data_IF_185087018118
#
_entry.id   IF_185087018118
#
_cell.length_a   1.000
_cell.length_b   1.000
_cell.length_c   1.000
_cell.angle_alpha   90.00
_cell.angle_beta   90.00
_cell.angle_gamma   90.00
#
_symmetry.space_group_name_H-M   'P 1'
#
loop_
_entity.id
_entity.type
_entity.pdbx_description
1 polymer ?
#
# COMPACT_ATOMS: atom_id res chain seq x y z
N UNK A 1 10.85 6.51 27.40
CA UNK A 1 11.29 7.15 26.16
C UNK A 1 10.31 6.93 25.43
N UNK A 2 10.14 8.00 24.50
CA UNK A 2 8.99 8.40 23.51
C UNK A 2 10.00 8.19 22.32
N UNK A 3 9.63 6.94 21.10
CA UNK A 3 10.00 6.28 20.41
C UNK A 3 9.39 7.49 19.46
N UNK A 4 10.74 7.86 17.88
CA UNK A 4 10.49 8.13 17.06
C UNK A 4 9.74 7.41 15.85
N UNK A 5 8.41 7.69 15.28
CA UNK A 5 8.08 7.72 14.49
C UNK A 5 8.35 8.65 13.01
N UNK A 6 8.67 8.02 11.91
CA UNK A 6 9.41 9.28 10.81
C UNK A 6 7.89 8.31 9.85
N UNK A 7 6.93 9.09 8.91
CA UNK A 7 6.53 8.55 7.80
C UNK A 7 7.02 9.43 7.34
N UNK A 8 6.96 8.71 5.98
CA UNK A 8 7.46 9.37 4.38
C UNK A 8 6.52 9.09 3.57
N UNK A 9 6.41 10.36 2.86
CA UNK A 9 5.65 10.51 1.10
C UNK A 9 6.23 9.97 0.46
N UNK A 10 6.11 8.55 -0.40
CA UNK A 10 6.56 8.08 -1.44
C UNK A 10 6.52 8.97 -2.55
N UNK A 11 6.94 9.23 -4.09
CA UNK A 11 6.16 9.65 -5.16
C UNK A 11 5.42 8.88 -5.23
N UNK A 12 4.21 9.26 -5.87
CA UNK A 12 2.93 8.21 -6.41
C UNK A 12 3.39 7.57 -7.55
N UNK A 13 2.77 6.41 -7.55
CA UNK A 13 3.04 6.05 -9.01
C UNK A 13 1.69 5.59 -9.54
N UNK A 14 1.44 5.50 -10.55
CA UNK A 14 0.36 5.39 -11.57
C UNK A 14 -0.10 6.32 -12.21
N UNK A 15 1.02 6.60 -13.01
CA UNK A 15 1.20 7.47 -13.99
C UNK A 15 1.04 6.79 -15.48
N UNK A 16 -0.11 6.24 -15.67
CA UNK A 16 -1.05 5.61 -16.85
C UNK A 16 -0.57 5.78 -18.44
N UNK A 17 -0.32 7.26 -18.31
CA UNK A 17 -0.01 8.33 -19.16
C UNK A 17 1.54 8.47 -19.43
N UNK A 18 2.15 8.49 -18.70
CA UNK A 18 4.11 8.75 -18.27
C UNK A 18 4.65 8.05 -19.48
N UNK A 19 5.74 8.52 -19.66
CA UNK A 19 6.62 7.62 -20.85
C UNK A 19 7.31 6.50 -19.89
N UNK A 20 7.59 5.42 -20.86
CA UNK A 20 8.01 4.55 -20.08
C UNK A 20 8.90 4.63 -19.37
N UNK A 21 10.00 5.33 -20.04
CA UNK A 21 11.27 5.85 -19.12
C UNK A 21 11.29 6.39 -17.93
N UNK A 22 9.99 7.20 -17.74
CA UNK A 22 10.21 8.19 -16.41
C UNK A 22 9.63 7.06 -15.47
N UNK A 23 8.38 5.96 -15.95
CA UNK A 23 7.92 5.05 -14.87
C UNK A 23 9.25 4.32 -14.43
N UNK A 24 10.17 3.79 -15.73
CA UNK A 24 11.34 2.99 -15.17
C UNK A 24 12.30 3.72 -13.88
N UNK A 25 12.66 5.10 -14.23
CA UNK A 25 13.15 5.99 -13.54
C UNK A 25 12.79 5.46 -11.97
N UNK A 26 11.67 6.00 -12.12
CA UNK A 26 10.80 5.83 -10.22
C UNK A 26 11.38 4.99 -9.72
N UNK A 27 10.65 3.74 -10.60
CA UNK A 27 10.70 2.76 -10.48
C UNK A 27 12.35 2.10 -9.45
N UNK A 28 12.93 2.53 -10.13
CA UNK A 28 14.68 2.49 -9.85
C UNK A 28 14.70 2.94 -8.38
N UNK A 29 14.42 4.84 -8.53
CA UNK A 29 14.93 5.02 -7.31
C UNK A 29 13.81 4.84 -6.02
N UNK A 30 12.62 4.18 -5.87
CA UNK A 30 12.25 3.92 -5.03
C UNK A 30 12.91 2.62 -4.88
N UNK A 31 13.29 1.37 -5.80
CA UNK A 31 13.24 0.37 -5.09
C UNK A 31 15.12 0.96 -4.26
N UNK A 32 15.59 1.47 -4.50
CA UNK A 32 16.82 1.91 -4.40
C UNK A 32 16.60 2.52 -3.01
N UNK A 33 15.61 3.11 -2.50
CA UNK A 33 15.12 3.94 -1.33
C UNK A 33 14.66 2.39 -0.52
N UNK A 34 14.01 1.86 -1.10
CA UNK A 34 14.02 0.57 0.42
C UNK A 34 14.55 -0.24 0.40
N UNK A 35 15.43 -0.44 -0.50
CA UNK A 35 16.97 -1.37 0.01
C UNK A 35 17.61 -0.54 0.86
N UNK A 36 18.06 0.78 0.77
CA UNK A 36 18.88 1.52 1.83
C UNK A 36 18.35 1.84 2.70
N UNK A 37 16.90 1.56 3.21
CA UNK A 37 16.37 1.66 4.40
C UNK A 37 16.21 0.75 5.62
N UNK A 38 17.31 0.72 6.58
CA UNK A 38 16.97 -0.60 7.43
C UNK A 38 16.31 -0.51 8.53
N UNK A 39 15.84 0.85 8.46
CA UNK A 39 14.83 1.53 9.64
C UNK A 39 13.31 1.40 9.41
N UNK A 40 13.12 0.81 7.49
CA UNK A 40 11.77 1.00 7.20
C UNK A 40 11.16 -0.42 7.57
N UNK A 41 9.99 0.00 8.58
CA UNK A 41 9.38 -1.03 9.12
C UNK A 41 7.56 -1.84 8.01
N UNK A 42 7.40 -1.04 7.62
CA UNK A 42 6.67 -0.90 6.62
C UNK A 42 5.51 0.21 5.41
N UNK A 43 5.63 -0.35 4.24
CA UNK A 43 5.22 0.56 3.19
C UNK A 43 3.44 0.30 2.96
N UNK A 44 2.82 1.81 3.15
CA UNK A 44 1.36 1.36 2.93
C UNK A 44 1.22 1.52 1.64
N UNK A 45 0.47 0.95 1.37
CA UNK A 45 0.39 0.88 -0.54
C UNK A 45 -0.80 1.00 -0.92
N UNK A 46 -1.25 2.68 -0.87
CA UNK A 46 -2.75 2.85 -1.32
C UNK A 46 -3.52 2.85 -2.38
N UNK A 47 -4.86 1.93 -2.23
CA UNK A 47 -5.34 1.88 -3.80
C UNK A 47 -6.41 2.52 -3.52
N UNK A 48 -7.25 3.48 -4.56
CA UNK A 48 -8.54 3.69 -4.25
C UNK A 48 -9.40 2.62 -4.44
N UNK A 49 -10.34 2.74 -3.75
CA UNK A 49 -11.27 1.34 -4.58
C UNK A 49 -12.30 1.33 -5.13
N UNK A 50 -12.26 2.63 -6.07
CA UNK A 50 -13.33 2.63 -6.91
C UNK A 50 -12.55 2.27 -7.88
N UNK A 51 -11.32 2.00 -8.56
CA UNK A 51 -10.36 1.67 -9.53
C UNK A 51 -10.42 0.02 -9.41
N UNK A 52 -10.00 -0.08 -8.08
CA UNK A 52 -9.46 -1.96 -7.60
C UNK A 52 -7.87 -1.85 -7.70
N UNK A 53 -7.55 -3.47 -7.32
CA UNK A 53 -6.55 -3.55 -8.35
C UNK A 53 -5.60 -3.20 -9.63
N UNK A 54 -4.52 -2.49 -9.66
CA UNK A 54 -4.42 -2.01 -11.13
C UNK A 54 -2.73 -3.31 -11.42
N UNK A 55 -2.84 -3.37 -12.56
CA UNK A 55 -1.00 -3.66 -12.88
C UNK A 55 -0.40 -3.28 -12.21
N UNK A 56 -0.48 -2.11 -12.16
CA UNK A 56 0.98 -1.16 -11.83
C UNK A 56 1.15 -1.17 -10.06
N UNK A 57 -0.11 -1.10 -9.43
CA UNK A 57 -0.16 -2.06 -8.12
C UNK A 57 0.60 -3.49 -7.81
N UNK A 58 0.15 -4.40 -8.83
CA UNK A 58 0.88 -5.83 -8.90
C UNK A 58 1.80 -5.46 -9.12
N UNK A 59 2.21 -4.96 -10.06
CA UNK A 59 3.71 -4.38 -9.95
C UNK A 59 4.62 -3.67 -8.71
N UNK A 60 4.13 -2.84 -8.48
CA UNK A 60 4.51 -2.87 -7.12
C UNK A 60 4.64 -3.88 -5.91
N UNK A 61 3.59 -4.47 -5.73
CA UNK A 61 3.47 -5.33 -4.85
C UNK A 61 5.14 -6.15 -5.04
N UNK A 62 5.09 -7.30 -6.40
CA UNK A 62 5.91 -7.65 -6.92
C UNK A 62 7.45 -7.16 -6.22
N UNK A 63 8.04 -6.08 -6.81
CA UNK A 63 8.85 -5.17 -6.03
C UNK A 63 9.31 -5.08 -4.40
N UNK A 64 8.02 -5.32 -3.78
CA UNK A 64 8.37 -5.26 -2.05
C UNK A 64 8.83 -6.74 -1.60
N UNK A 65 8.16 -7.86 -2.61
CA UNK A 65 8.41 -9.03 -2.27
C UNK A 65 9.83 -9.16 -2.92
N UNK A 66 10.39 -8.93 -3.92
CA UNK A 66 11.63 -8.94 -4.61
C UNK A 66 12.66 -8.44 -3.41
N UNK A 67 12.32 -7.35 -2.57
CA UNK A 67 12.85 -6.52 -1.80
C UNK A 67 12.99 -6.73 -0.32
N UNK A 68 12.07 -7.62 -0.26
CA UNK A 68 11.73 -8.17 0.95
C UNK A 68 11.44 -7.18 2.38
N UNK A 69 10.71 -6.49 1.70
CA UNK A 69 9.97 -5.17 2.18
C UNK A 69 8.66 -5.79 2.40
N UNK A 70 7.75 -5.86 3.93
CA UNK A 70 6.87 -5.67 4.44
C UNK A 70 5.52 -4.43 3.55
N UNK A 71 4.64 -4.67 3.26
CA UNK A 71 3.78 -3.76 3.25
C UNK A 71 2.26 -4.12 3.36
N UNK A 72 1.79 -3.28 3.03
CA UNK A 72 -0.04 -3.47 3.79
C UNK A 72 -0.72 -2.58 3.13
N UNK A 73 -1.93 -3.17 2.33
CA UNK A 73 -2.71 -2.68 1.09
C UNK A 73 -3.72 -1.73 2.12
N UNK A 74 -4.38 -0.70 1.89
CA UNK A 74 -5.38 0.24 2.25
C UNK A 74 -5.65 0.70 1.18
N UNK A 75 -7.36 0.34 1.65
CA UNK A 75 -8.20 1.18 -0.06
C UNK A 75 -8.68 2.48 0.95
N UNK A 76 -8.69 3.22 0.22
CA UNK A 76 -8.80 4.17 -0.09
C UNK A 76 -10.28 5.11 -0.58
N UNK A 77 -11.01 5.81 -0.48
CA UNK A 77 -12.66 6.51 -1.06
C UNK A 77 -13.04 5.41 -1.18
N UNK A 78 -13.61 4.18 -0.05
CA UNK A 78 -14.62 3.70 0.23
C UNK A 78 -15.96 4.24 0.61
N UNK A 79 -16.13 5.50 0.78
CA UNK A 79 -17.15 6.15 0.85
C UNK A 79 -18.11 6.17 -0.92
N UNK A 80 -17.09 6.02 -1.80
CA UNK A 80 -16.93 6.42 -3.56
C UNK A 80 -18.02 5.03 -3.75
N UNK A 81 -17.93 3.94 -3.07
CA UNK A 81 -18.21 2.53 -3.81
C UNK A 81 -19.40 1.89 -2.34
N UNK A 82 -19.93 1.27 -3.64
CA UNK A 82 -21.16 0.32 -2.53
C UNK A 82 -20.42 -0.76 -1.69
N UNK A 83 -21.14 -1.70 -0.54
CA UNK A 83 -20.98 -2.48 -0.01
C UNK A 83 -20.58 -3.60 -0.65
N UNK A 84 -21.47 -4.14 -1.85
CA UNK A 84 -21.08 -5.27 -2.53
C UNK A 84 -19.54 -4.97 -3.50
N UNK A 85 -19.19 -4.06 -3.86
CA UNK A 85 -18.35 -3.75 -4.51
C UNK A 85 -16.99 -3.56 -3.59
N UNK A 86 -17.29 -2.97 -2.68
CA UNK A 86 -16.19 -3.55 -1.37
C UNK A 86 -15.64 -4.56 -0.87
N UNK A 87 -16.65 -5.73 -1.07
CA UNK A 87 -16.90 -6.89 -0.39
C UNK A 87 -15.66 -7.97 -1.70
N UNK A 88 -16.45 -7.24 -2.94
CA UNK A 88 -15.45 -7.75 -3.66
C UNK A 88 -14.11 -7.69 -4.38
N UNK A 89 -13.88 -6.28 -3.84
CA UNK A 89 -12.17 -5.39 -4.14
C UNK A 89 -11.28 -6.35 -2.45
N UNK A 90 -12.19 -6.87 -1.46
CA UNK A 90 -11.85 -7.10 -0.88
C UNK A 90 -11.08 -9.32 -0.97
N UNK A 91 -12.30 -9.61 -1.40
CA UNK A 91 -12.21 -11.05 -1.59
C UNK A 91 -11.24 -10.82 -2.86
N UNK A 92 -11.18 -10.27 -3.89
CA UNK A 92 -9.88 -10.50 -5.00
C UNK A 92 -8.51 -9.75 -4.16
N UNK A 93 -8.39 -8.58 -3.77
CA UNK A 93 -7.33 -8.84 -2.82
C UNK A 93 -6.88 -9.89 -2.15
N UNK A 94 -7.57 -10.43 -1.15
CA UNK A 94 -7.31 -11.98 -0.16
C UNK A 94 -6.91 -12.76 -1.15
N UNK A 95 -7.69 -12.99 -2.04
CA UNK A 95 -6.80 -14.12 -3.60
C UNK A 95 -5.31 -14.03 -4.12
N UNK A 96 -5.07 -12.79 -4.15
CA UNK A 96 -3.56 -12.21 -3.94
C UNK A 96 -2.65 -12.77 -3.15
N UNK A 97 -2.76 -12.87 -2.30
CA UNK A 97 -2.32 -12.65 -0.91
C UNK A 97 -1.08 -13.97 -0.44
N UNK A 98 -0.97 -15.29 -1.20
CA UNK A 98 -1.17 -16.46 -1.37
C UNK A 98 0.38 -15.81 -2.42
N UNK A 99 0.35 -15.23 -3.18
CA UNK A 99 1.11 -15.39 -4.18
C UNK A 99 2.75 -13.72 -3.79
N UNK A 100 2.36 -13.14 -3.17
CA UNK A 100 2.48 -12.03 -2.21
C UNK A 100 3.54 -12.41 -0.93
N UNK A 101 4.57 -12.46 -0.50
CA UNK A 101 4.81 -12.97 0.44
C UNK A 101 5.32 -11.85 1.71
N UNK A 102 5.60 -10.73 0.48
CA UNK A 102 5.62 -10.05 1.89
C UNK A 102 4.56 -9.08 2.15
N UNK A 103 3.04 -9.45 1.58
CA UNK A 103 1.92 -8.96 1.68
C UNK A 103 1.41 -9.00 3.19
N UNK A 104 0.94 -8.10 3.79
CA UNK A 104 0.72 -8.01 5.69
C UNK A 104 -1.02 -8.84 4.97
N UNK A 105 -1.76 -9.49 5.79
CA UNK A 105 -2.61 -10.23 5.90
C UNK A 105 -4.29 -9.42 5.82
N UNK A 106 -3.39 -8.63 6.59
CA UNK A 106 -4.95 -7.10 7.20
C UNK A 106 -5.07 -6.38 5.95
N UNK A 107 -6.02 -5.96 5.45
CA UNK A 107 -6.61 -5.39 4.31
C UNK A 107 -7.51 -4.22 4.78
N UNK A 108 -7.00 -2.87 5.13
CA UNK A 108 -7.62 -1.60 6.10
C UNK A 108 -8.69 -1.16 4.62
N UNK A 109 -9.79 -0.92 5.03
CA UNK A 109 -10.37 -0.45 4.13
C UNK A 109 -10.90 1.44 4.80
N UNK A 110 -10.28 2.60 3.99
CA UNK A 110 -10.63 3.92 5.00
C UNK A 110 -11.48 4.54 3.67
N UNK A 111 -11.80 5.80 4.68
CA UNK A 111 -12.55 6.63 3.91
C UNK A 111 -12.19 7.76 4.84
N UNK A 112 -11.41 9.19 4.28
CA UNK A 112 -10.91 10.50 5.22
C UNK A 112 -12.28 11.53 4.96
N UNK A 113 -13.65 10.68 4.19
CA UNK A 113 -14.58 11.81 4.28
C UNK A 113 -14.93 11.35 5.56
N UNK A 114 -14.93 9.82 5.39
CA UNK A 114 -16.32 9.67 6.85
C UNK A 114 -15.25 9.58 7.99
N UNK A 115 -14.03 9.01 7.97
CA UNK A 115 -13.60 8.77 9.39
C UNK A 115 -13.15 7.08 9.24
N UNK A 116 -13.91 6.20 8.10
CA UNK A 116 -13.65 4.97 8.49
C UNK A 116 -11.77 4.34 8.00
N UNK A 117 -11.97 3.19 8.87
CA UNK A 117 -10.26 2.72 9.24
C UNK A 117 -9.48 3.48 9.58
N UNK A 118 -9.53 4.66 10.17
CA UNK A 118 -8.84 5.47 10.79
C UNK A 118 -7.75 4.89 11.85
N UNK A 119 -8.92 4.42 12.82
CA UNK A 119 -8.67 4.02 13.75
C UNK A 119 -7.36 2.33 14.06
N UNK A 120 -7.88 1.79 12.92
CA UNK A 120 -7.28 0.55 12.31
C UNK A 120 -5.75 1.07 11.52
N UNK A 121 -5.64 2.14 10.97
CA UNK A 121 -4.46 2.49 10.53
C UNK A 121 -3.48 2.65 11.40
N UNK A 122 -3.89 3.75 12.66
CA UNK A 122 -3.72 4.28 14.09
C UNK A 122 -3.14 3.08 15.09
N UNK A 123 -3.81 2.22 14.80
CA UNK A 123 -3.34 0.82 15.64
C UNK A 123 -2.37 0.17 14.65
N UNK A 124 -2.01 -0.26 13.72
CA UNK A 124 -1.35 -0.93 12.90
C UNK A 124 -0.23 0.10 12.99
N UNK A 125 -0.20 1.49 12.88
CA UNK A 125 1.45 2.10 13.28
C UNK A 125 2.04 2.29 14.49
N UNK A 126 0.85 1.76 15.58
CA UNK A 126 1.36 2.23 17.00
C UNK A 126 2.17 0.44 17.43
N UNK A 127 1.53 -0.71 16.59
CA UNK A 127 2.11 -1.96 17.00
C UNK A 127 3.50 -1.68 16.05
N UNK A 128 3.98 -0.65 14.91
CA UNK A 128 5.06 -0.81 14.89
C UNK A 128 6.09 -0.35 15.17
N UNK A 129 5.54 0.67 16.46
CA UNK A 129 6.92 1.45 17.10
C UNK A 129 6.99 1.19 18.46
N UNK A 130 6.35 -0.04 18.89
CA UNK A 130 6.59 -0.79 20.28
C UNK A 130 7.74 -1.07 20.63
#
# INVERSE_FOLDING_TARGET
>A
MIDKLMIVDLPGYGFAKAPKDIVKAWNENVNTYLKGRAQLRRVFLLIDSRQGIKKVDTDMMEMFDIAAVNYQTILTKTDKISQKELEKILSDTNKIYNSHPAMHPIIIATSSENGTGLNEIRGEIFDLIK
#
